data_IF_723050324457
#
_entry.id   IF_723050324457
#
_cell.length_a   1.000
_cell.length_b   1.000
_cell.length_c   1.000
_cell.angle_alpha   90.00
_cell.angle_beta   90.00
_cell.angle_gamma   90.00
#
_symmetry.space_group_name_H-M   'P 1'
#
loop_
_entity.id
_entity.type
_entity.pdbx_description
1 polymer ?
#
# COMPACT_ATOMS: atom_id res chain seq x y z
N UNK A 1 -14.27 13.58 -21.17
CA UNK A 1 -14.56 12.62 -19.57
C UNK A 1 -15.39 11.80 -19.12
N UNK A 2 -16.44 12.12 -20.37
CA UNK A 2 -17.69 11.35 -19.86
C UNK A 2 -17.83 9.83 -19.81
N UNK A 3 -16.57 9.11 -20.67
CA UNK A 3 -16.25 7.93 -20.30
C UNK A 3 -16.05 7.05 -19.08
N UNK A 4 -15.26 8.23 -18.13
CA UNK A 4 -14.44 7.78 -16.98
C UNK A 4 -15.63 7.90 -16.12
N UNK A 5 -16.43 8.46 -16.24
CA UNK A 5 -18.02 8.25 -15.09
C UNK A 5 -18.76 7.17 -15.23
N UNK A 6 -18.46 6.43 -16.27
CA UNK A 6 -19.45 5.28 -16.47
C UNK A 6 -18.31 4.20 -15.39
N UNK A 7 -17.54 3.65 -15.54
CA UNK A 7 -16.12 3.24 -14.71
C UNK A 7 -16.34 3.84 -13.12
N UNK A 8 -16.95 4.98 -12.78
CA UNK A 8 -16.60 5.61 -11.48
C UNK A 8 -18.36 5.74 -11.17
N UNK A 9 -19.20 4.86 -12.10
CA UNK A 9 -20.44 5.35 -11.56
C UNK A 9 -21.29 3.46 -11.08
N UNK A 10 -19.89 2.38 -11.83
CA UNK A 10 -20.18 1.16 -11.31
C UNK A 10 -20.10 1.06 -9.68
N UNK A 11 -21.24 -0.55 -9.43
CA UNK A 11 -21.07 -0.43 -7.83
C UNK A 11 -19.46 -1.03 -6.99
N UNK A 12 -18.81 -1.52 -8.35
CA UNK A 12 -17.06 -1.98 -7.84
C UNK A 12 -16.47 -1.04 -8.01
N UNK A 13 -16.57 0.52 -8.34
CA UNK A 13 -15.77 1.49 -8.16
C UNK A 13 -16.41 2.08 -7.17
N UNK A 14 -17.75 2.31 -6.38
CA UNK A 14 -18.39 3.26 -5.35
C UNK A 14 -18.19 2.44 -4.62
N UNK A 15 -18.11 0.65 -4.23
CA UNK A 15 -17.46 0.34 -2.83
C UNK A 15 -16.15 1.31 -2.33
N UNK A 16 -15.14 2.04 -2.86
CA UNK A 16 -14.13 2.55 -2.25
C UNK A 16 -14.42 3.26 -1.53
N UNK A 17 -15.53 4.10 -1.46
CA UNK A 17 -16.00 4.46 -0.68
C UNK A 17 -16.41 4.67 0.75
N UNK A 18 -16.31 3.07 1.16
CA UNK A 18 -16.46 2.18 2.15
C UNK A 18 -15.09 1.55 2.60
N UNK A 19 -13.77 2.20 2.20
CA UNK A 19 -12.82 1.44 2.51
C UNK A 19 -11.95 2.78 2.89
N UNK A 20 -11.18 2.86 4.00
CA UNK A 20 -10.44 3.82 4.22
C UNK A 20 -9.60 3.43 3.68
N UNK A 21 -8.52 4.55 3.44
CA UNK A 21 -7.37 4.44 2.67
C UNK A 21 -6.48 4.02 3.79
N UNK A 22 -6.05 4.21 4.68
CA UNK A 22 -5.13 4.04 6.10
C UNK A 22 -5.52 2.66 7.10
N UNK A 23 -7.08 2.59 6.50
CA UNK A 23 -7.38 1.46 7.48
C UNK A 23 -7.76 1.65 8.92
N UNK A 24 -7.05 1.00 9.76
CA UNK A 24 -7.69 1.11 11.43
C UNK A 24 -6.86 2.40 12.04
N UNK A 25 -6.30 3.34 10.88
CA UNK A 25 -5.39 4.62 11.24
C UNK A 25 -6.55 5.33 11.81
N UNK A 26 -7.70 5.37 10.86
CA UNK A 26 -8.82 6.47 11.42
C UNK A 26 -9.25 6.21 13.09
N UNK A 27 -8.88 5.52 13.20
CA UNK A 27 -9.54 4.81 14.83
C UNK A 27 -8.05 5.92 15.55
N UNK A 28 -7.01 6.43 14.95
CA UNK A 28 -5.98 6.99 15.92
C UNK A 28 -5.95 8.60 15.43
N UNK A 29 -6.70 8.82 14.24
CA UNK A 29 -6.34 9.81 13.49
C UNK A 29 -7.93 10.29 12.84
N UNK A 30 -8.47 11.04 13.64
CA UNK A 30 -9.85 11.26 12.76
C UNK A 30 -9.94 12.00 11.81
N UNK A 31 -8.93 12.32 11.36
CA UNK A 31 -8.80 13.26 10.15
C UNK A 31 -8.46 12.18 8.94
N UNK A 32 -7.50 11.39 8.96
CA UNK A 32 -7.41 10.20 8.18
C UNK A 32 -9.21 9.47 7.84
N UNK A 33 -10.23 10.36 8.08
CA UNK A 33 -11.40 9.61 7.24
C UNK A 33 -11.23 9.50 6.26
N UNK A 34 -10.46 9.03 5.10
CA UNK A 34 -10.47 9.47 3.46
C UNK A 34 -10.36 7.82 2.92
N UNK A 35 -11.15 7.56 2.02
CA UNK A 35 -11.27 6.76 1.41
C UNK A 35 -10.68 6.52 0.30
N UNK A 36 -10.39 5.30 -0.51
CA UNK A 36 -9.55 4.65 -1.65
C UNK A 36 -10.68 5.36 -2.65
N UNK A 37 -11.60 5.73 -2.40
CA UNK A 37 -12.21 6.69 -3.93
C UNK A 37 -11.65 7.59 -3.94
N UNK A 38 -11.68 8.63 -3.12
CA UNK A 38 -10.89 10.01 -3.78
C UNK A 38 -9.72 9.69 -4.10
N UNK A 39 -9.45 8.96 -3.31
CA UNK A 39 -7.43 8.67 -3.67
C UNK A 39 -7.12 8.42 -5.47
N UNK A 40 -7.88 7.23 -6.02
CA UNK A 40 -8.25 6.99 -6.96
C UNK A 40 -8.35 8.00 -8.05
N UNK A 41 -9.94 8.57 -7.89
CA UNK A 41 -9.50 9.84 -8.62
C UNK A 41 -8.85 10.88 -8.39
N UNK A 42 -7.99 11.01 -7.63
CA UNK A 42 -6.63 11.93 -7.46
C UNK A 42 -5.38 11.34 -8.26
N UNK A 43 -5.26 10.00 -8.15
CA UNK A 43 -4.51 9.24 -8.87
C UNK A 43 -4.40 9.36 -9.97
N UNK A 44 -5.61 9.64 -10.61
CA UNK A 44 -6.49 8.86 -12.08
C UNK A 44 -6.43 10.96 -12.82
N UNK A 45 -6.62 12.10 -11.98
CA UNK A 45 -6.18 13.31 -12.42
C UNK A 45 -4.34 13.45 -12.44
N UNK A 46 -4.35 13.40 -11.77
CA UNK A 46 -2.66 13.25 -11.64
C UNK A 46 -2.08 12.77 -13.09
N UNK A 47 -2.56 10.91 -13.26
CA UNK A 47 -2.28 10.61 -14.26
C UNK A 47 -2.54 11.06 -15.99
N UNK A 48 -3.64 11.30 -15.69
CA UNK A 48 -3.88 12.48 -17.40
C UNK A 48 -3.07 13.56 -17.26
N UNK A 49 -3.02 14.90 -15.92
CA UNK A 49 -2.28 15.60 -16.33
C UNK A 49 -0.89 15.53 -16.67
N UNK A 50 -0.28 14.60 -15.95
CA UNK A 50 1.25 14.52 -16.08
C UNK A 50 1.12 13.66 -17.70
N UNK A 51 0.51 12.85 -18.33
CA UNK A 51 0.65 12.18 -19.73
C UNK A 51 0.96 13.64 -20.58
N UNK A 52 -0.38 14.12 -20.11
CA UNK A 52 -0.72 14.97 -21.39
C UNK A 52 0.24 16.46 -21.41
N UNK A 53 0.42 16.71 -20.21
CA UNK A 53 1.65 17.71 -20.10
C UNK A 53 2.63 17.18 -21.17
N UNK A 54 3.78 15.84 -20.57
CA UNK A 54 4.41 15.63 -21.13
C UNK A 54 4.11 15.37 -22.77
N UNK A 55 3.17 14.61 -23.71
CA UNK A 55 2.58 14.97 -24.84
C UNK A 55 2.51 16.42 -25.30
N UNK A 56 1.81 17.35 -24.64
CA UNK A 56 2.24 18.40 -24.94
C UNK A 56 3.56 19.44 -25.17
N UNK A 57 4.89 18.40 -24.70
CA UNK A 57 5.71 18.74 -24.59
C UNK A 57 6.90 18.44 -25.91
N UNK A 58 6.02 17.41 -26.60
CA UNK A 58 6.63 16.72 -27.75
C UNK A 58 6.61 15.09 -27.22
N UNK A 59 6.34 14.58 -26.42
CA UNK A 59 6.33 13.05 -25.85
C UNK A 59 5.62 12.86 -26.79
N UNK A 60 6.22 11.60 -27.35
CA UNK A 60 4.99 10.36 -27.92
C UNK A 60 3.94 9.80 -27.58
N UNK A 61 3.36 9.96 -28.10
CA UNK A 61 1.59 9.20 -27.96
C UNK A 61 -0.02 9.84 -28.21
N UNK A 62 -0.71 8.96 -27.93
CA UNK A 62 -2.04 9.22 -28.45
C UNK A 62 -3.28 9.74 -27.54
N UNK A 63 -4.33 10.06 -28.12
CA UNK A 63 -5.24 10.55 -27.50
C UNK A 63 -5.98 9.49 -26.82
N UNK A 64 -5.69 8.06 -27.30
CA UNK A 64 -6.12 6.55 -26.86
C UNK A 64 -5.28 6.08 -25.53
N UNK A 65 -3.94 6.50 -25.66
CA UNK A 65 -2.85 6.53 -24.50
C UNK A 65 -3.24 7.31 -23.48
N UNK A 66 -3.64 8.32 -23.80
CA UNK A 66 -4.08 9.19 -22.59
C UNK A 66 -5.30 8.51 -21.72
N UNK A 67 -6.10 8.20 -22.49
CA UNK A 67 -7.28 7.25 -21.94
C UNK A 67 -6.88 6.03 -20.99
N UNK A 68 -6.04 5.29 -21.64
CA UNK A 68 -5.56 4.20 -21.33
C UNK A 68 -4.97 3.83 -19.67
N UNK A 69 -4.31 5.14 -19.67
CA UNK A 69 -2.87 5.53 -18.49
C UNK A 69 -3.78 6.29 -17.40
N UNK A 70 -5.29 7.35 -17.67
CA UNK A 70 -6.07 7.65 -16.81
C UNK A 70 -6.83 6.70 -16.72
N UNK A 71 -7.48 5.73 -17.03
CA UNK A 71 -8.06 4.21 -16.65
C UNK A 71 -7.34 3.19 -15.54
N UNK A 72 -6.33 3.43 -15.90
CA UNK A 72 -5.29 2.12 -15.27
C UNK A 72 -4.85 3.29 -13.63
N UNK A 73 -4.82 4.44 -14.00
CA UNK A 73 -4.97 5.37 -12.26
C UNK A 73 -5.68 5.23 -11.77
N UNK A 74 -7.06 5.12 -12.05
CA UNK A 74 -8.36 5.58 -11.52
C UNK A 74 -8.85 3.83 -11.40
N UNK A 75 -8.05 2.64 -11.98
CA UNK A 75 -8.72 1.27 -11.08
C UNK A 75 -7.38 0.66 -10.66
N UNK A 76 -6.29 1.16 -10.64
CA UNK A 76 -5.24 0.49 -10.16
C UNK A 76 -5.69 0.22 -8.87
N UNK A 77 -6.57 0.78 -7.79
CA UNK A 77 -6.99 0.72 -6.52
C UNK A 77 -7.87 -0.31 -6.39
N UNK A 78 -8.40 -1.44 -6.97
CA UNK A 78 -10.00 -1.99 -7.18
C UNK A 78 -9.58 -3.05 -6.08
N UNK A 79 -8.37 -3.76 -6.06
CA UNK A 79 -8.32 -4.85 -5.64
C UNK A 79 -8.18 -5.04 -4.20
N UNK A 80 -9.22 -5.94 -3.51
CA UNK A 80 -8.79 -6.10 -1.42
C UNK A 80 -7.94 -7.21 -1.75
N UNK A 81 -6.67 -7.22 -0.58
CA UNK A 81 -5.74 -8.10 -0.46
C UNK A 81 -5.77 -9.10 0.75
N UNK A 82 -5.42 -10.43 0.82
CA UNK A 82 -4.98 -11.09 2.02
C UNK A 82 -4.38 -12.11 1.29
N UNK A 83 -4.01 -12.67 -0.19
CA UNK A 83 -3.23 -13.84 -0.83
C UNK A 83 -2.81 -13.31 -2.12
N UNK A 84 -3.27 -12.16 -2.71
CA UNK A 84 -2.75 -11.81 -3.89
C UNK A 84 -2.31 -10.35 -3.71
N UNK A 85 -0.94 -10.13 -4.52
CA UNK A 85 -0.62 -8.62 -4.81
C UNK A 85 -1.64 -7.78 -5.38
N UNK A 86 -1.82 -6.43 -4.30
CA UNK A 86 -3.04 -5.34 -4.56
C UNK A 86 -3.24 -5.37 -6.35
N UNK A 87 -1.89 -5.81 -6.85
CA UNK A 87 -2.25 -4.95 -8.23
C UNK A 87 -3.17 -6.23 -9.01
N UNK A 88 -2.88 -7.53 -8.36
CA UNK A 88 -3.10 -8.78 -9.65
C UNK A 88 -4.98 -8.81 -9.03
N UNK A 89 -5.58 -8.33 -7.75
CA UNK A 89 -6.62 -8.53 -7.63
C UNK A 89 -7.26 -7.10 -8.41
N UNK A 90 -6.53 -6.03 -8.29
CA UNK A 90 -7.49 -4.59 -9.27
C UNK A 90 -7.46 -5.26 -10.38
N UNK A 91 -6.71 -5.92 -11.79
CA UNK A 91 -6.59 -5.71 -13.00
C UNK A 91 -7.88 -7.13 -12.36
N UNK A 92 -8.04 -7.82 -11.94
CA UNK A 92 -9.06 -9.25 -12.04
C UNK A 92 -10.51 -8.27 -11.50
N UNK A 93 -10.43 -7.71 -11.02
CA UNK A 93 -11.50 -6.39 -10.66
C UNK A 93 -11.86 -5.76 -12.04
N UNK A 94 -11.04 -5.22 -12.30
CA UNK A 94 -11.50 -4.32 -13.82
C UNK A 94 -11.69 -5.50 -14.94
N UNK A 95 -11.01 -6.09 -14.96
CA UNK A 95 -11.52 -7.52 -16.30
C UNK A 95 -13.26 -7.60 -15.99
N UNK A 96 -13.77 -7.92 -14.63
CA UNK A 96 -15.12 -8.18 -14.61
C UNK A 96 -16.08 -6.89 -14.33
N UNK A 97 -15.37 -5.39 -14.27
CA UNK A 97 -15.76 -4.18 -14.89
C UNK A 97 -16.28 -4.05 -16.12
N UNK A 98 -15.37 -4.23 -16.71
CA UNK A 98 -14.99 -3.78 -18.43
C UNK A 98 -16.67 -4.56 -18.91
N UNK A 99 -16.31 -6.20 -18.38
CA UNK A 99 -17.38 -6.89 -19.30
C UNK A 99 -18.67 -6.64 -18.56
N UNK A 100 -19.03 -6.08 -17.63
CA UNK A 100 -20.61 -5.89 -17.21
C UNK A 100 -20.70 -4.70 -18.08
N UNK A 101 -19.82 -4.12 -18.07
CA UNK A 101 -20.02 -2.51 -18.75
C UNK A 101 -20.36 -2.85 -20.44
N UNK A 102 -19.08 -4.04 -20.62
CA UNK A 102 -19.51 -4.37 -22.66
C UNK A 102 -21.48 -4.85 -23.06
N UNK A 103 -21.46 -5.69 -21.61
CA UNK A 103 -23.03 -6.37 -21.55
C UNK A 103 -24.00 -5.00 -21.38
N UNK A 104 -23.95 -4.19 -20.73
CA UNK A 104 -25.10 -2.98 -20.24
C UNK A 104 -24.77 -2.09 -21.43
N UNK A 105 -24.06 -2.42 -22.63
CA UNK A 105 -24.21 -1.13 -23.98
C UNK A 105 -23.77 -0.17 -23.00
N UNK A 106 -22.96 -0.05 -22.10
CA UNK A 106 -22.75 1.37 -21.41
C UNK A 106 -21.20 1.53 -21.57
N UNK A 107 -20.51 1.22 -22.64
CA UNK A 107 -19.33 1.61 -23.14
C UNK A 107 -19.15 2.79 -23.69
N UNK A 108 -18.89 3.99 -23.61
CA UNK A 108 -18.79 5.15 -24.11
C UNK A 108 -17.62 4.91 -25.06
N UNK A 109 -16.20 4.30 -25.18
CA UNK A 109 -15.04 4.30 -26.19
C UNK A 109 -14.72 3.32 -26.43
N UNK A 110 -14.46 2.97 -27.38
CA UNK A 110 -14.00 1.50 -28.01
C UNK A 110 -12.41 1.42 -27.87
N UNK A 111 -12.79 0.16 -26.40
CA UNK A 111 -11.37 -0.56 -25.50
C UNK A 111 -11.33 -1.90 -26.50
N UNK A 112 -10.42 -1.67 -27.43
CA UNK A 112 -9.82 -2.82 -27.86
C UNK A 112 -9.00 -3.32 -27.16
N UNK A 113 -9.01 -4.88 -27.40
CA UNK A 113 -8.14 -5.76 -26.28
C UNK A 113 -6.93 -5.42 -26.25
N UNK A 114 -6.48 -4.74 -27.22
CA UNK A 114 -5.23 -4.25 -26.75
C UNK A 114 -4.78 -3.53 -26.07
N UNK A 115 -5.97 -2.26 -25.65
CA UNK A 115 -5.50 -1.41 -24.94
C UNK A 115 -6.22 -2.28 -23.17
N UNK A 116 -7.04 -2.93 -22.89
CA UNK A 116 -7.12 -3.38 -22.12
C UNK A 116 -5.68 -3.82 -21.81
N UNK A 117 -5.06 -5.04 -22.23
CA UNK A 117 -3.73 -5.57 -21.68
C UNK A 117 -2.98 -4.66 -21.53
N UNK A 118 -3.11 -3.50 -22.57
CA UNK A 118 -2.46 -2.25 -21.89
C UNK A 118 -2.08 -1.76 -20.66
N UNK A 119 -3.64 -1.20 -20.25
CA UNK A 119 -4.20 -0.70 -19.04
C UNK A 119 -3.62 -1.88 -17.66
N UNK A 120 -3.89 -3.12 -18.05
CA UNK A 120 -3.85 -4.36 -16.78
C UNK A 120 -1.98 -4.35 -16.91
N UNK A 121 -1.34 -3.79 -17.78
CA UNK A 121 0.41 -4.02 -18.23
C UNK A 121 0.64 -2.47 -17.24
N UNK A 122 -0.46 -1.57 -17.15
CA UNK A 122 0.31 -0.11 -16.45
C UNK A 122 -0.04 -0.06 -14.58
N UNK A 123 -1.46 -1.10 -14.87
CA UNK A 123 -1.24 -1.36 -12.95
C UNK A 123 -0.43 -2.58 -12.75
N UNK A 124 0.03 -3.40 -13.39
CA UNK A 124 1.06 -4.49 -13.00
C UNK A 124 2.13 -3.86 -13.16
N UNK A 125 2.52 -2.70 -13.54
CA UNK A 125 4.05 -2.22 -13.59
C UNK A 125 4.67 -2.58 -14.92
N UNK A 126 4.19 -3.52 -15.85
CA UNK A 126 4.89 -4.73 -16.60
C UNK A 126 5.42 -3.97 -18.10
N UNK A 127 6.12 -3.61 -18.74
CA UNK A 127 6.34 -2.77 -19.64
C UNK A 127 6.86 -3.44 -21.02
N UNK A 128 7.28 -5.09 -21.29
CA UNK A 128 7.51 -5.85 -22.48
C UNK A 128 6.43 -5.84 -23.12
N UNK A 129 6.35 -6.51 -24.38
CA UNK A 129 5.85 -6.93 -25.41
C UNK A 129 4.72 -5.66 -25.74
N UNK A 130 4.95 -4.65 -25.38
CA UNK A 130 4.02 -3.48 -25.81
C UNK A 130 4.59 -2.51 -27.13
N UNK A 131 4.17 -2.18 -27.99
CA UNK A 131 4.61 -1.19 -29.11
C UNK A 131 3.80 0.14 -28.19
N UNK A 132 4.20 0.44 -27.64
CA UNK A 132 3.43 2.18 -26.83
C UNK A 132 5.18 2.91 -26.38
N UNK A 133 4.61 4.23 -25.68
CA UNK A 133 6.14 4.65 -25.77
C UNK A 133 6.03 4.30 -24.11
N UNK A 134 6.88 4.05 -23.61
CA UNK A 134 7.90 3.57 -22.27
C UNK A 134 7.72 4.31 -21.47
N UNK A 135 7.73 5.25 -21.37
CA UNK A 135 7.61 6.92 -19.90
C UNK A 135 6.09 6.27 -19.82
N UNK A 136 4.97 5.53 -20.62
CA UNK A 136 3.59 5.48 -19.98
C UNK A 136 3.44 4.70 -19.23
N UNK A 137 4.46 3.66 -18.86
CA UNK A 137 4.73 2.73 -17.43
C UNK A 137 5.30 3.20 -16.52
N UNK A 138 6.18 4.48 -16.84
CA UNK A 138 6.22 5.10 -15.34
C UNK A 138 5.23 5.93 -14.96
N UNK A 139 4.16 6.08 -15.33
CA UNK A 139 3.25 6.82 -14.73
C UNK A 139 2.39 6.35 -13.44
N UNK A 140 1.81 5.15 -13.46
CA UNK A 140 0.73 4.34 -12.44
C UNK A 140 1.73 3.81 -11.84
N UNK A 141 2.10 2.83 -11.87
CA UNK A 141 3.15 2.04 -11.24
C UNK A 141 4.47 1.62 -11.71
N UNK A 142 5.55 2.81 -11.46
CA UNK A 142 7.03 2.13 -11.56
C UNK A 142 7.60 1.25 -11.06
N UNK A 143 7.65 0.05 -11.58
CA UNK A 143 8.27 -0.82 -11.02
C UNK A 143 9.87 -0.94 -11.52
N UNK A 144 10.34 0.43 -11.91
CA UNK A 144 11.68 0.68 -12.40
C UNK A 144 12.53 1.11 -11.19
N UNK A 145 11.49 2.40 -10.45
CA UNK A 145 12.35 3.21 -9.96
C UNK A 145 11.68 3.50 -8.45
N UNK A 146 10.05 2.91 -8.48
CA UNK A 146 9.27 3.05 -7.36
C UNK A 146 8.10 4.67 -7.53
N UNK A 147 8.79 5.61 -8.30
CA UNK A 147 8.32 6.62 -8.00
C UNK A 147 7.14 7.04 -9.60
N UNK A 148 5.82 6.93 -9.04
CA UNK A 148 4.72 7.15 -9.57
C UNK A 148 3.74 8.04 -9.12
N UNK A 149 2.60 8.32 -10.09
CA UNK A 149 1.58 9.14 -9.52
C UNK A 149 0.61 8.76 -8.15
N UNK A 150 0.52 7.68 -8.23
CA UNK A 150 -0.05 6.76 -6.89
C UNK A 150 0.54 7.47 -5.39
N UNK A 151 1.89 7.45 -5.71
CA UNK A 151 2.64 8.42 -4.87
C UNK A 151 2.56 9.57 -4.27
N UNK A 152 2.90 10.12 -5.65
CA UNK A 152 2.57 11.59 -5.25
C UNK A 152 0.69 12.01 -4.77
N UNK A 153 -0.38 11.55 -4.96
CA UNK A 153 -1.22 11.53 -4.56
C UNK A 153 -1.61 11.08 -3.12
N UNK A 154 -0.76 9.88 -2.63
CA UNK A 154 -0.97 9.12 -0.67
C UNK A 154 -0.23 10.29 -0.09
N UNK A 155 0.99 10.42 -0.95
CA UNK A 155 1.90 11.28 0.16
C UNK A 155 1.16 12.55 0.93
N UNK A 156 0.81 13.17 -0.44
CA UNK A 156 0.14 14.85 -0.22
C UNK A 156 -1.49 14.28 0.25
N UNK A 157 -2.15 13.49 0.17
CA UNK A 157 -3.47 13.41 0.85
C UNK A 157 -3.08 13.06 2.59
N UNK A 158 -1.93 11.94 2.54
CA UNK A 158 -2.13 11.57 3.53
C UNK A 158 -1.64 12.29 4.72
N UNK A 159 -0.74 13.07 4.29
CA UNK A 159 -0.17 14.20 5.04
C UNK A 159 -1.01 15.30 5.60
N UNK A 160 -2.20 15.47 4.56
CA UNK A 160 -2.84 16.37 4.93
C UNK A 160 -4.20 16.27 5.93
N UNK A 161 -4.29 14.84 5.86
CA UNK A 161 -4.88 14.13 6.60
C UNK A 161 -4.47 13.71 8.30
N UNK A 162 -3.34 13.24 8.74
CA UNK A 162 -2.63 13.17 9.44
C UNK A 162 -1.70 13.60 10.20
N UNK A 163 -1.41 14.35 11.36
CA UNK A 163 -0.25 14.88 12.21
C UNK A 163 0.37 13.62 13.06
N UNK A 164 1.25 13.28 12.19
CA UNK A 164 2.53 12.15 12.83
C UNK A 164 2.54 11.34 13.36
N UNK A 165 3.22 10.21 13.91
CA UNK A 165 3.75 8.82 14.01
C UNK A 165 3.21 8.24 15.48
N UNK A 166 2.45 7.33 15.65
CA UNK A 166 1.98 6.83 16.98
C UNK A 166 2.27 5.34 16.50
N UNK A 167 2.34 4.17 17.64
CA UNK A 167 2.32 2.86 17.61
C UNK A 167 0.82 2.30 18.09
N UNK A 168 -0.14 3.18 17.87
CA UNK A 168 -1.53 2.89 18.44
C UNK A 168 -2.46 2.37 17.02
N UNK A 169 -1.88 2.51 16.35
CA UNK A 169 -2.68 2.13 15.35
C UNK A 169 -2.54 0.60 14.10
N UNK A 170 -1.31 0.44 14.97
CA UNK A 170 -0.49 -1.07 14.49
C UNK A 170 -1.68 -2.03 15.55
N UNK A 171 -1.78 -1.76 16.94
CA UNK A 171 -2.63 -2.26 17.73
C UNK A 171 -3.92 -2.70 17.64
N UNK A 172 -4.37 -1.38 17.21
CA UNK A 172 -6.31 -1.50 16.19
C UNK A 172 -6.30 -2.78 15.23
N UNK A 173 -4.91 -2.28 14.63
CA UNK A 173 -4.87 -3.77 13.21
C UNK A 173 -5.18 -4.43 13.31
N UNK A 174 -4.06 -5.26 14.60
CA UNK A 174 -4.15 -6.63 15.02
C UNK A 174 -5.71 -7.06 15.92
N UNK A 175 -6.03 -5.99 16.59
CA UNK A 175 -7.17 -6.52 16.97
C UNK A 175 -8.61 -6.57 16.43
N UNK A 176 -8.61 -6.22 14.98
CA UNK A 176 -9.25 -5.85 13.83
C UNK A 176 -8.92 -7.61 13.47
N UNK A 177 -7.68 -7.63 13.09
CA UNK A 177 -7.33 -9.11 12.49
C UNK A 177 -8.03 -10.17 13.23
N UNK A 178 -7.43 -10.08 14.52
CA UNK A 178 -8.00 -11.07 15.59
C UNK A 178 -9.46 -11.54 15.48
N UNK A 179 -10.40 -10.25 15.73
CA UNK A 179 -11.73 -9.84 15.27
C UNK A 179 -12.03 -10.87 14.57
N UNK A 180 -11.45 -10.71 13.00
CA UNK A 180 -11.85 -11.37 11.94
C UNK A 180 -11.57 -12.62 11.72
N UNK A 181 -10.47 -12.80 12.47
CA UNK A 181 -10.21 -14.38 12.58
C UNK A 181 -10.99 -15.16 13.15
N UNK A 182 -11.47 -14.99 14.74
CA UNK A 182 -12.56 -15.39 15.20
C UNK A 182 -14.06 -15.43 14.83
N UNK A 183 -14.23 -13.96 13.70
CA UNK A 183 -15.50 -14.21 12.83
C UNK A 183 -15.34 -15.48 12.04
N UNK A 184 -13.77 -15.47 11.27
CA UNK A 184 -14.14 -16.42 9.74
C UNK A 184 -14.53 -17.62 10.37
N UNK A 185 -15.21 -18.57 11.04
CA UNK A 185 -15.29 -19.51 11.32
C UNK A 185 -16.34 -19.97 10.72
N UNK A 186 -17.70 -18.72 11.38
CA UNK A 186 -18.80 -18.10 11.14
C UNK A 186 -19.12 -17.69 9.34
N UNK A 187 -19.11 -16.63 9.55
CA UNK A 187 -19.13 -15.46 8.85
C UNK A 187 -18.67 -15.99 6.75
N UNK A 188 -17.83 -17.09 7.18
CA UNK A 188 -16.85 -17.96 6.23
C UNK A 188 -16.16 -16.16 5.55
N UNK A 189 -15.62 -15.49 5.99
CA UNK A 189 -15.21 -14.58 5.42
C UNK A 189 -14.08 -14.88 4.28
N UNK A 190 -13.30 -16.22 4.56
CA UNK A 190 -12.68 -16.78 3.27
C UNK A 190 -13.23 -17.37 2.18
N UNK A 191 -14.34 -17.59 2.19
CA UNK A 191 -15.22 -18.64 1.63
C UNK A 191 -16.55 -17.84 0.81
N UNK A 192 -17.11 -16.57 1.33
CA UNK A 192 -18.38 -16.47 0.72
C UNK A 192 -18.48 -14.80 1.74
N UNK A 193 -19.54 -14.41 0.11
CA UNK A 193 -19.71 -12.90 0.74
C UNK A 193 -21.45 -12.46 1.05
N UNK A 194 -22.42 -13.55 0.88
CA UNK A 194 -23.20 -13.63 0.71
C UNK A 194 -24.45 -15.15 2.22
N UNK A 195 -24.54 -14.35 3.23
CA UNK A 195 -25.93 -14.53 4.17
C UNK A 195 -25.64 -14.52 5.70
N UNK A 196 -25.88 -12.66 6.08
CA UNK A 196 -25.44 -12.51 7.20
C UNK A 196 -26.11 -12.73 8.36
N UNK A 197 -27.39 -13.45 8.72
CA UNK A 197 -28.09 -13.82 9.79
C UNK A 197 -28.46 -14.94 10.10
N UNK A 198 -27.37 -15.55 10.82
CA UNK A 198 -27.71 -17.09 11.48
C UNK A 198 -26.21 -16.91 12.94
N UNK A 199 -25.44 -15.71 13.02
CA UNK A 199 -24.09 -15.95 13.84
C UNK A 199 -23.90 -15.42 15.13
N UNK A 200 -23.33 -16.52 15.80
CA UNK A 200 -22.55 -15.94 17.27
C UNK A 200 -21.34 -15.88 16.94
N UNK A 201 -21.32 -14.38 17.12
CA UNK A 201 -20.33 -13.68 17.37
C UNK A 201 -19.51 -12.58 18.29
N UNK A 202 -19.92 -13.53 19.63
CA UNK A 202 -19.60 -13.01 20.85
C UNK A 202 -18.30 -12.74 20.97
N UNK A 203 -17.34 -13.15 21.15
CA UNK A 203 -16.25 -13.16 20.88
C UNK A 203 -15.06 -12.24 20.21
N UNK A 204 -15.75 -11.93 18.66
CA UNK A 204 -15.74 -10.88 18.00
C UNK A 204 -16.16 -9.46 17.65
N UNK A 205 -17.51 -9.37 18.57
CA UNK A 205 -17.51 -8.23 19.33
C UNK A 205 -17.07 -8.08 20.56
N UNK A 206 -16.76 -8.87 21.14
CA UNK A 206 -16.10 -8.39 22.22
C UNK A 206 -14.82 -7.48 22.03
N UNK A 207 -13.75 -7.88 21.40
CA UNK A 207 -13.08 -7.37 20.73
C UNK A 207 -13.25 -6.40 19.76
N UNK A 208 -14.09 -5.86 19.06
CA UNK A 208 -14.49 -4.70 18.82
C UNK A 208 -14.95 -4.14 20.37
N UNK A 209 -16.10 -4.01 20.99
CA UNK A 209 -16.04 -3.58 22.37
C UNK A 209 -15.07 -2.44 22.88
N UNK A 210 -14.00 -4.10 22.66
CA UNK A 210 -12.57 -2.97 23.66
C UNK A 210 -11.94 -2.05 22.55
N UNK A 211 -11.93 -2.28 21.45
CA UNK A 211 -11.57 -0.79 20.55
C UNK A 211 -12.61 0.07 20.73
N UNK A 212 -13.64 0.06 20.60
CA UNK A 212 -14.78 1.06 21.06
C UNK A 212 -14.35 1.84 22.28
N UNK A 213 -14.00 1.15 23.54
CA UNK A 213 -13.43 1.66 24.68
C UNK A 213 -12.01 1.72 25.00
N UNK A 214 -11.40 2.00 23.93
CA UNK A 214 -10.50 1.89 24.15
C UNK A 214 -8.95 1.25 24.82
N UNK A 215 -9.55 -0.05 25.24
CA UNK A 215 -9.30 -0.64 26.01
C UNK A 215 -8.21 -1.61 24.71
N UNK A 216 -7.08 -0.87 24.45
CA UNK A 216 -6.07 -1.72 23.46
C UNK A 216 -4.75 -2.55 24.15
N UNK A 217 -4.46 -3.86 23.10
CA UNK A 217 -2.91 -4.22 23.30
C UNK A 217 -1.92 -3.05 23.48
N UNK A 218 -1.73 -3.14 24.35
CA UNK A 218 -0.65 -2.01 25.19
C UNK A 218 0.77 -2.50 24.15
N UNK A 219 1.53 -1.68 23.91
CA UNK A 219 2.84 -1.15 22.92
C UNK A 219 3.85 -1.57 23.90
N UNK A 220 4.72 -2.74 23.89
CA UNK A 220 5.23 -2.92 25.36
C UNK A 220 7.56 -2.30 24.51
N UNK A 221 7.94 -2.56 23.45
CA UNK A 221 8.82 -2.02 23.11
C UNK A 221 9.28 -2.13 21.74
N UNK A 222 9.93 -1.50 21.05
CA UNK A 222 10.86 -1.37 19.52
C UNK A 222 11.83 -1.84 19.73
N UNK A 223 12.59 -2.08 18.88
CA UNK A 223 14.49 -2.09 18.40
C UNK A 223 14.36 -2.02 16.71
N UNK A 224 15.12 -1.75 16.19
CA UNK A 224 16.03 -1.74 14.99
C UNK A 224 16.75 -2.43 14.99
N UNK A 225 16.58 -3.43 13.86
CA UNK A 225 17.79 -4.67 13.40
C UNK A 225 18.36 -4.96 12.37
N UNK A 226 19.44 -5.18 12.02
CA UNK A 226 20.16 -5.82 10.87
C UNK A 226 19.61 -7.12 10.07
N UNK A 227 19.37 -6.44 8.85
CA UNK A 227 18.97 -7.18 7.74
C UNK A 227 18.95 -9.02 8.17
N UNK A 228 19.87 -9.17 8.79
CA UNK A 228 20.87 -10.57 8.73
C UNK A 228 20.06 -11.46 10.02
N UNK A 229 19.35 -11.07 10.14
CA UNK A 229 18.88 -11.71 11.65
C UNK A 229 16.95 -11.90 11.95
N UNK A 230 16.64 -12.36 10.55
CA UNK A 230 14.88 -12.22 10.47
C UNK A 230 14.78 -13.90 10.44
N UNK A 231 14.69 -13.80 12.38
CA UNK A 231 14.10 -15.53 12.15
C UNK A 231 13.49 -15.75 13.71
N UNK A 232 11.97 -14.47 13.95
CA UNK A 232 11.70 -14.64 15.14
C UNK A 232 9.82 -14.94 14.74
N UNK A 233 8.99 -14.85 15.76
CA UNK A 233 7.56 -14.82 15.60
C UNK A 233 7.30 -13.72 16.09
N UNK A 234 7.40 -12.50 15.55
CA UNK A 234 7.38 -11.04 15.91
C UNK A 234 6.86 -10.15 14.89
N UNK A 235 5.99 -9.23 15.03
CA UNK A 235 6.05 -8.40 13.61
C UNK A 235 6.92 -7.99 13.26
N UNK A 236 7.71 -8.18 12.28
CA UNK A 236 8.84 -7.62 11.40
C UNK A 236 7.74 -6.49 10.49
N UNK A 237 8.59 -5.36 11.01
CA UNK A 237 8.11 -4.26 10.10
C UNK A 237 9.43 -3.59 8.89
N UNK A 238 9.16 -3.99 7.96
CA UNK A 238 9.97 -3.53 6.61
C UNK A 238 9.89 -2.11 5.92
N UNK A 239 11.05 -1.17 6.73
CA UNK A 239 11.00 0.07 6.35
C UNK A 239 11.82 0.32 5.02
N UNK A 240 11.64 0.77 4.20
CA UNK A 240 12.26 0.81 2.85
C UNK A 240 11.70 2.46 1.88
N UNK A 241 12.81 2.56 0.95
CA UNK A 241 12.37 3.78 0.23
C UNK A 241 11.56 3.13 -0.96
N UNK A 242 10.91 1.87 -0.62
CA UNK A 242 10.16 1.35 -1.73
C UNK A 242 10.96 0.74 -3.10
N UNK A 243 12.18 0.60 -2.44
CA UNK A 243 13.13 -0.87 -3.69
C UNK A 243 14.19 -1.51 -2.43
N UNK A 244 13.49 -2.03 -1.58
CA UNK A 244 14.57 -2.42 -0.63
C UNK A 244 15.28 -1.60 -0.14
N UNK A 245 16.91 -2.04 0.04
CA UNK A 245 17.99 -1.67 0.54
C UNK A 245 18.57 -0.73 -0.40
N UNK A 246 17.71 -0.62 -1.52
CA UNK A 246 18.18 0.07 -2.98
C UNK A 246 18.26 1.20 -3.02
N UNK A 247 18.89 2.45 -3.41
CA UNK A 247 18.45 3.74 -3.30
C UNK A 247 17.23 4.07 -4.85
N UNK A 248 16.44 4.08 -4.12
CA UNK A 248 15.67 4.55 -5.31
C UNK A 248 16.17 5.72 -6.64
N UNK A 249 16.93 6.63 -6.03
CA UNK A 249 17.42 7.54 -7.17
C UNK A 249 18.54 7.53 -8.09
N UNK A 250 18.89 6.10 -8.12
CA UNK A 250 20.30 5.32 -8.35
C UNK A 250 19.59 5.49 -10.25
N UNK A 251 18.51 4.86 -9.99
CA UNK A 251 17.48 4.52 -10.81
C UNK A 251 17.05 5.72 -11.67
N UNK A 252 16.73 7.14 -11.51
CA UNK A 252 16.39 8.18 -11.71
C UNK A 252 17.68 8.41 -13.13
N UNK A 253 16.93 9.10 -14.03
CA UNK A 253 17.37 9.73 -15.32
C UNK A 253 17.32 11.09 -14.87
N UNK A 254 18.63 11.93 -15.50
CA UNK A 254 18.56 13.39 -14.83
C UNK A 254 18.20 13.50 -16.83
N UNK A 255 17.91 15.42 -16.72
CA UNK A 255 18.48 16.10 -17.74
C UNK A 255 18.92 17.54 -17.52
N UNK A 256 19.53 18.44 -18.38
CA UNK A 256 20.13 19.93 -17.73
C UNK A 256 19.19 20.24 -18.53
N UNK A 257 19.00 21.72 -17.90
CA UNK A 257 18.16 22.88 -19.02
C UNK A 257 18.60 23.30 -19.96
N UNK A 258 19.68 23.32 -19.99
CA UNK A 258 20.66 23.88 -21.05
C UNK A 258 20.94 23.01 -22.36
N UNK A 259 20.68 21.41 -21.74
CA UNK A 259 20.85 20.46 -22.64
C UNK A 259 19.78 19.20 -22.62
N UNK A 260 18.58 19.49 -23.01
CA UNK A 260 17.76 18.68 -22.53
C UNK A 260 17.04 17.37 -23.46
N UNK A 261 18.14 17.15 -24.12
CA UNK A 261 18.14 16.32 -24.95
C UNK A 261 19.10 14.93 -24.45
N UNK A 262 20.15 15.45 -23.96
CA UNK A 262 20.91 14.45 -23.11
C UNK A 262 20.54 14.06 -21.93
N UNK A 263 20.93 12.56 -21.15
CA UNK A 263 20.72 12.11 -20.53
C UNK A 263 21.36 12.11 -19.34
N UNK A 264 21.64 12.23 -18.11
CA UNK A 264 22.81 11.75 -17.31
C UNK A 264 22.47 11.13 -15.99
N UNK A 265 23.23 10.51 -15.09
CA UNK A 265 22.93 9.93 -13.16
C UNK A 265 23.84 10.93 -13.10
N UNK A 266 22.85 10.87 -11.79
CA UNK A 266 24.20 11.88 -10.25
C UNK A 266 24.72 10.77 -9.56
N UNK A 267 25.88 11.13 -9.35
CA UNK A 267 26.51 10.26 -8.11
C UNK A 267 26.29 10.82 -7.33
N UNK A 268 26.56 9.75 -6.10
CA UNK A 268 26.31 9.61 -4.72
C UNK A 268 27.16 11.00 -4.05
N UNK A 269 28.31 10.89 -4.65
CA UNK A 269 28.73 12.11 -4.38
C UNK A 269 28.73 13.37 -4.74
N UNK A 270 28.24 13.35 -5.78
CA UNK A 270 27.75 14.66 -5.67
C UNK A 270 25.97 15.61 -4.93
N UNK A 271 25.00 14.23 -4.92
CA UNK A 271 24.05 14.92 -3.82
C UNK A 271 24.55 14.84 -2.57
N UNK A 272 25.18 14.82 -1.90
CA UNK A 272 26.30 15.46 -0.73
C UNK A 272 25.88 14.17 1.14
N UNK A 273 26.44 14.59 1.52
CA UNK A 273 26.92 13.69 2.67
C UNK A 273 25.42 13.02 3.42
N UNK A 274 24.46 13.45 3.08
CA UNK A 274 23.30 13.67 3.74
C UNK A 274 22.39 12.53 3.44
N UNK A 275 22.94 11.69 2.48
CA UNK A 275 22.45 10.75 2.02
C UNK A 275 22.45 9.53 2.30
N UNK A 276 21.56 8.38 3.36
CA UNK A 276 21.46 7.18 4.22
C UNK A 276 22.30 6.52 3.80
N UNK A 277 23.19 5.58 4.34
CA UNK A 277 23.81 4.95 4.39
C UNK A 277 23.20 3.42 3.79
N UNK A 278 21.89 3.14 4.61
CA UNK A 278 21.17 2.00 3.80
C UNK A 278 19.32 2.48 4.26
N UNK A 279 18.84 2.04 3.44
CA UNK A 279 17.49 2.34 2.40
C UNK A 279 16.76 1.50 3.36
N UNK A 280 17.17 0.70 3.83
CA UNK A 280 15.59 -0.86 4.74
C UNK A 280 16.07 -0.84 5.88
N UNK A 281 15.28 -0.30 7.06
CA UNK A 281 15.47 -0.89 8.43
C UNK A 281 14.32 -1.93 8.40
N UNK A 282 14.57 -2.75 9.12
CA UNK A 282 13.75 -3.65 10.15
C UNK A 282 13.37 -3.34 11.56
N UNK A 283 12.19 -2.94 11.60
CA UNK A 283 11.79 -2.79 13.48
C UNK A 283 11.11 -3.83 13.65
N UNK A 284 11.48 -4.27 14.81
CA UNK A 284 10.67 -5.22 15.72
C UNK A 284 9.68 -4.78 16.71
N UNK A 285 8.41 -4.72 16.94
CA UNK A 285 7.59 -4.06 17.66
C UNK A 285 6.97 -5.24 18.38
N UNK A 286 6.89 -5.02 19.85
CA UNK A 286 6.31 -6.37 20.74
C UNK A 286 5.05 -5.63 20.96
N UNK A 287 4.03 -6.17 20.86
CA UNK A 287 2.59 -6.04 21.31
C UNK A 287 2.11 -7.05 22.96
N UNK A 288 1.13 -6.86 23.77
CA UNK A 288 0.94 -7.80 24.55
C UNK A 288 -0.40 -7.78 24.85
N UNK A 289 -1.91 -8.72 24.37
CA UNK A 289 -2.84 -8.91 24.59
C UNK A 289 -3.54 -8.66 25.82
N UNK A 290 -3.10 -9.45 26.96
CA UNK A 290 -3.86 -8.74 27.95
C UNK A 290 -2.49 -9.14 29.67
N UNK A 291 -2.22 -7.88 30.10
CA UNK A 291 -1.28 -8.18 31.45
C UNK A 291 -1.28 -6.89 32.15
N UNK A 292 -0.92 -7.77 33.43
CA UNK A 292 -0.77 -6.37 34.18
C UNK A 292 0.73 -5.57 34.12
N UNK A 293 1.12 -4.57 34.94
CA UNK A 293 2.04 -3.64 35.01
C UNK A 293 3.47 -4.20 34.82
N UNK A 294 3.35 -5.31 36.20
CA UNK A 294 4.37 -6.19 36.54
C UNK A 294 4.87 -6.94 35.37
N UNK A 295 3.86 -7.48 34.67
CA UNK A 295 4.03 -8.68 33.48
C UNK A 295 5.24 -7.81 32.03
N UNK A 296 4.19 -6.34 31.85
CA UNK A 296 4.77 -5.36 30.69
C UNK A 296 6.07 -4.58 31.60
N UNK A 297 6.47 -4.63 32.77
CA UNK A 297 8.03 -4.34 33.35
C UNK A 297 8.66 -5.40 32.90
N UNK A 298 8.60 -6.90 33.42
CA UNK A 298 9.23 -7.95 33.25
C UNK A 298 9.98 -8.01 31.64
N UNK A 299 8.93 -8.18 31.00
CA UNK A 299 9.41 -7.97 29.27
C UNK A 299 9.80 -6.74 29.04
N UNK A 300 9.66 -5.62 29.76
CA UNK A 300 10.91 -4.35 28.93
C UNK A 300 11.89 -4.47 29.59
N UNK A 301 11.98 -4.68 30.86
CA UNK A 301 13.49 -5.24 31.40
C UNK A 301 14.16 -5.89 30.65
N UNK A 302 13.62 -7.68 30.27
CA UNK A 302 14.11 -8.77 29.65
C UNK A 302 14.30 -7.92 28.08
N UNK A 303 13.79 -7.18 27.61
CA UNK A 303 14.33 -6.32 26.04
C UNK A 303 15.47 -5.68 26.39
N UNK A 304 15.28 -4.77 27.17
CA UNK A 304 16.45 -3.56 27.93
C UNK A 304 17.59 -4.63 28.02
N UNK A 305 17.79 -5.34 28.85
CA UNK A 305 19.25 -6.11 29.21
C UNK A 305 19.37 -6.91 28.22
N UNK A 306 18.94 -7.29 27.06
CA UNK A 306 19.01 -8.64 26.31
C UNK A 306 19.90 -7.38 24.88
N UNK A 307 19.50 -6.19 24.86
CA UNK A 307 20.01 -4.98 23.88
C UNK A 307 21.33 -4.59 24.08
N UNK A 308 21.44 -4.36 25.90
CA UNK A 308 22.78 -4.26 26.30
C UNK A 308 23.52 -5.35 25.95
N UNK A 309 23.32 -6.43 26.39
CA UNK A 309 24.32 -7.93 26.03
C UNK A 309 24.49 -8.26 25.04
N UNK A 310 24.19 -7.46 23.83
CA UNK A 310 24.19 -8.21 22.21
C UNK A 310 24.84 -6.81 21.36
N UNK A 311 25.94 -6.61 21.94
CA UNK A 311 27.19 -6.25 20.75
C UNK A 311 28.06 -7.48 20.23
N UNK A 312 27.78 -8.60 20.74
CA UNK A 312 27.97 -10.08 20.21
C UNK A 312 27.42 -11.17 20.14
N UNK A 313 26.22 -11.91 20.01
CA UNK A 313 25.90 -12.85 19.61
C UNK A 313 23.96 -13.35 19.42
N UNK A 314 23.19 -13.26 18.54
CA UNK A 314 22.04 -13.14 18.68
C UNK A 314 21.25 -14.71 18.13
N UNK A 315 22.28 -15.47 18.26
CA UNK A 315 20.94 -17.15 17.75
C UNK A 315 20.56 -17.89 19.13
N UNK A 316 20.80 -17.48 20.21
CA UNK A 316 20.44 -17.63 21.06
C UNK A 316 18.86 -17.30 21.33
N UNK A 317 18.33 -16.53 20.80
CA UNK A 317 16.89 -15.81 21.35
C UNK A 317 15.56 -16.80 21.00
N UNK A 318 15.95 -18.42 20.16
CA UNK A 318 14.72 -18.82 19.39
C UNK A 318 14.42 -20.10 20.32
N UNK A 319 15.18 -20.51 21.41
CA UNK A 319 14.91 -22.04 22.16
C UNK A 319 14.30 -21.14 23.39
N UNK A 320 14.32 -20.32 24.43
CA UNK A 320 13.75 -20.04 25.73
C UNK A 320 12.15 -19.16 25.00
N UNK A 321 11.91 -18.76 23.90
CA UNK A 321 10.52 -17.80 24.00
C UNK A 321 9.25 -18.98 23.49
N UNK A 322 9.36 -20.45 22.94
CA UNK A 322 8.38 -21.21 23.09
C UNK A 322 8.40 -21.57 24.20
N UNK A 323 9.05 -21.53 25.26
CA UNK A 323 8.89 -22.21 26.81
C UNK A 323 8.06 -21.01 27.76
N UNK A 324 7.74 -19.91 27.54
CA UNK A 324 6.76 -18.70 27.99
C UNK A 324 5.85 -18.88 27.30
#
# INVERSE_FOLDING_TARGET
MNWAVQFIGTPQFQRLKEIKQLGATYFVFPGASHNRFEHSLGTAHLAYTFAKTLMQQGAEGTENDLKCVTLAALCHDLGLDKKWKHENGSVTMLGHLIEELRESESVSFNLETEDEKFIEALILGESVGFDRPKYLFDIVNNKNNSVGVDKFDYISRDFDRIVTNLNVDRAINYMIADALVKANPYLKIKEAIDKPKEYDLEDSKNIIKRIRRRDLYKFVAECLISKDHKKFVTKWLELNYGRGDKNPVEKVTFYDKNNRNETFKIAREDIGYLVPEQFEEIVLRIFVRESNEEQIQLIKDSFENRQKVRKHHIASFEAEFNDM
#
